data_IF_507710620862
#
_entry.id   IF_507710620862
#
_cell.length_a   1.000
_cell.length_b   1.000
_cell.length_c   1.000
_cell.angle_alpha   90.00
_cell.angle_beta   90.00
_cell.angle_gamma   90.00
#
_symmetry.space_group_name_H-M   'P 1'
#
loop_
_entity.id
_entity.type
_entity.pdbx_description
1 polymer ?
#
# COMPACT_ATOMS: atom_id res chain seq x y z
N UNK A 1 7.37 -13.48 11.62
CA UNK A 1 6.67 -14.70 11.25
C UNK A 1 5.94 -13.82 9.83
N UNK A 2 7.01 -15.27 8.48
CA UNK A 2 6.70 -14.88 7.33
C UNK A 2 5.01 -15.37 7.13
N UNK A 3 4.11 -14.16 6.38
CA UNK A 3 2.84 -14.72 6.26
C UNK A 3 2.29 -13.81 5.15
N UNK A 4 1.65 -14.38 4.25
CA UNK A 4 0.96 -14.19 3.11
C UNK A 4 -0.15 -13.63 3.20
N UNK A 5 -0.85 -12.61 2.67
CA UNK A 5 -2.16 -12.00 2.85
C UNK A 5 -2.91 -11.71 1.84
N UNK A 6 -4.02 -12.24 0.82
CA UNK A 6 -4.94 -11.68 0.17
C UNK A 6 -5.65 -10.10 0.23
N UNK A 7 -5.53 -9.36 0.01
CA UNK A 7 -6.49 -8.06 -0.27
C UNK A 7 -7.09 -7.52 -1.05
N UNK A 8 -8.33 -7.30 -1.40
CA UNK A 8 -8.93 -6.83 -2.25
C UNK A 8 -9.80 -5.31 -1.81
N UNK A 9 -10.07 -4.47 -2.23
CA UNK A 9 -10.74 -3.19 -2.56
C UNK A 9 -10.57 -2.77 -3.61
N UNK A 10 -12.04 -1.68 -3.71
CA UNK A 10 -13.00 -0.93 -5.04
C UNK A 10 -11.97 -0.12 -5.09
N UNK A 11 -11.13 0.32 -6.07
CA UNK A 11 -10.81 1.87 -6.70
C UNK A 11 -11.46 2.61 -7.25
N UNK A 12 -12.36 3.50 -6.30
CA UNK A 12 -12.98 3.97 -7.75
C UNK A 12 -12.63 5.55 -7.81
N UNK A 13 -11.48 5.98 -7.52
CA UNK A 13 -10.75 7.53 -7.08
C UNK A 13 -9.48 7.28 -7.68
N UNK A 14 -9.16 7.73 -8.87
CA UNK A 14 -7.63 8.04 -9.68
C UNK A 14 -6.81 8.74 -9.02
N UNK A 15 -5.80 8.28 -8.99
CA UNK A 15 -4.70 8.58 -8.16
C UNK A 15 -3.51 7.52 -7.38
N UNK A 16 -2.38 8.35 -7.06
CA UNK A 16 -0.96 7.61 -6.58
C UNK A 16 -1.62 7.16 -4.84
N UNK A 17 -1.60 5.88 -4.64
CA UNK A 17 -2.32 5.49 -3.44
C UNK A 17 -0.88 5.24 -2.22
N UNK A 18 -0.92 5.15 -1.37
CA UNK A 18 0.59 4.84 -0.58
C UNK A 18 0.11 3.29 0.06
N UNK A 19 1.12 2.47 -0.33
CA UNK A 19 0.93 0.78 0.19
C UNK A 19 2.19 1.02 1.34
N UNK A 20 2.18 0.89 2.85
CA UNK A 20 3.10 0.50 3.98
C UNK A 20 2.54 0.27 4.75
N UNK A 21 3.31 -0.09 5.75
CA UNK A 21 3.08 -0.73 7.25
C UNK A 21 2.48 0.21 7.98
N UNK A 22 1.80 0.16 8.63
CA UNK A 22 1.09 1.20 9.59
C UNK A 22 1.91 2.15 10.54
N UNK A 23 3.13 1.23 11.30
CA UNK A 23 4.10 2.16 11.87
C UNK A 23 5.01 2.79 11.17
N UNK A 24 4.92 4.34 11.29
CA UNK A 24 5.60 4.93 10.02
C UNK A 24 7.04 5.18 10.09
N UNK A 25 8.01 4.56 11.19
CA UNK A 25 9.33 4.48 11.03
C UNK A 25 9.54 3.02 9.95
N UNK A 26 8.81 1.82 9.92
CA UNK A 26 8.83 1.26 8.25
C UNK A 26 8.27 1.17 6.76
N UNK A 27 7.73 3.04 7.38
CA UNK A 27 7.31 3.23 5.79
C UNK A 27 8.45 4.22 5.00
N UNK A 28 9.17 4.93 6.22
CA UNK A 28 10.22 5.65 6.42
C UNK A 28 11.65 5.15 6.27
N UNK A 29 11.82 3.66 6.54
CA UNK A 29 13.33 2.79 6.21
C UNK A 29 12.74 2.10 4.94
N UNK A 30 11.57 2.10 4.19
CA UNK A 30 12.06 1.51 2.84
C UNK A 30 10.96 0.51 2.73
N UNK A 31 9.72 0.15 3.61
CA UNK A 31 8.39 -0.15 3.48
C UNK A 31 7.43 0.52 3.02
N UNK A 32 7.42 1.18 2.57
CA UNK A 32 6.97 1.75 1.43
C UNK A 32 6.16 1.55 0.02
N UNK A 33 6.08 1.90 -0.69
CA UNK A 33 5.41 1.75 -1.74
C UNK A 33 3.90 2.30 -2.84
N UNK A 34 3.50 2.06 -3.59
CA UNK A 34 2.93 2.65 -4.36
C UNK A 34 1.81 2.31 -4.81
N UNK A 35 0.01 2.44 -5.23
CA UNK A 35 -0.38 1.88 -5.91
C UNK A 35 -0.97 2.85 -7.01
N UNK A 36 -0.43 2.84 -8.17
CA UNK A 36 -1.38 3.61 -9.36
C UNK A 36 -2.50 2.91 -9.72
N UNK A 37 -3.30 4.04 -9.97
CA UNK A 37 -5.07 3.63 -10.44
C UNK A 37 -4.85 5.11 -11.46
N UNK A 38 -5.73 4.24 -12.37
CA UNK A 38 -5.92 5.17 -13.97
C UNK A 38 -7.11 4.70 -13.79
N UNK A 39 -8.26 5.55 -14.32
CA UNK A 39 -9.59 4.92 -14.95
C UNK A 39 -10.06 4.29 -16.03
#
# INVERSE_FOLDING_TARGET
>A
PMHEVTVAFDAANPGTWAFHCHHLYHMATGMMTVVDYTA
#
